data_IF_055967567574
#
_entry.id   IF_055967567574
#
_cell.length_a   1.000
_cell.length_b   1.000
_cell.length_c   1.000
_cell.angle_alpha   90.00
_cell.angle_beta   90.00
_cell.angle_gamma   90.00
#
_symmetry.space_group_name_H-M   'P 1'
#
loop_
_entity.id
_entity.type
_entity.pdbx_description
1 polymer ?
#
# COMPACT_ATOMS: atom_id res chain seq x y z
N UNK A 1 17.37 24.11 -19.60
CA UNK A 1 17.76 22.07 -19.71
C UNK A 1 16.64 21.51 -18.81
N UNK A 2 15.32 21.30 -19.04
CA UNK A 2 15.00 20.61 -18.28
C UNK A 2 15.15 19.44 -17.28
N UNK A 3 15.01 19.57 -16.13
CA UNK A 3 15.46 18.32 -15.44
C UNK A 3 14.70 17.19 -16.07
N UNK A 4 15.81 15.40 -15.79
CA UNK A 4 15.28 14.52 -16.21
C UNK A 4 14.13 14.15 -15.50
N UNK A 5 14.06 14.82 -14.25
CA UNK A 5 12.37 14.47 -13.57
C UNK A 5 11.30 14.76 -14.32
N UNK A 6 11.41 15.58 -15.20
CA UNK A 6 10.47 15.94 -16.09
C UNK A 6 10.02 14.92 -16.94
N UNK A 7 10.09 14.30 -17.47
CA UNK A 7 9.92 13.16 -18.04
C UNK A 7 8.83 12.18 -17.82
N UNK A 8 8.78 12.36 -16.15
CA UNK A 8 7.57 10.69 -15.75
C UNK A 8 6.52 11.64 -15.09
N UNK A 9 6.21 12.77 -15.14
CA UNK A 9 5.27 13.45 -14.69
C UNK A 9 4.86 14.66 -15.33
N UNK A 10 3.84 14.51 -15.88
CA UNK A 10 2.62 15.75 -16.11
C UNK A 10 3.50 17.08 -15.14
N UNK A 11 3.51 18.57 -15.52
CA UNK A 11 3.60 19.69 -14.48
C UNK A 11 2.32 19.64 -13.73
N UNK A 12 1.87 20.57 -12.76
CA UNK A 12 0.77 20.77 -12.13
C UNK A 12 0.67 21.76 -12.83
N UNK A 13 0.99 22.84 -13.70
CA UNK A 13 1.08 24.12 -14.66
C UNK A 13 0.11 23.54 -15.90
N UNK A 14 0.07 22.12 -16.35
CA UNK A 14 0.17 21.55 -17.81
C UNK A 14 -1.46 20.80 -17.40
N UNK A 15 -1.45 21.03 -16.49
CA UNK A 15 -2.68 20.20 -15.29
C UNK A 15 -4.16 21.81 -15.28
N UNK A 16 -3.83 22.72 -15.48
CA UNK A 16 -4.16 23.69 -14.87
C UNK A 16 -4.19 24.32 -13.04
N UNK A 17 -3.52 23.20 -12.69
CA UNK A 17 -3.71 23.31 -11.11
C UNK A 17 -2.21 24.45 -10.41
N UNK A 18 -2.95 25.06 -9.36
CA UNK A 18 -2.45 25.06 -8.62
C UNK A 18 -1.83 24.87 -7.73
N UNK A 19 -0.53 24.93 -7.39
CA UNK A 19 0.25 24.26 -6.54
C UNK A 19 1.16 24.97 -5.49
N UNK A 20 0.93 25.17 -4.36
CA UNK A 20 1.40 25.30 -2.95
C UNK A 20 2.60 24.52 -2.00
N UNK A 21 3.50 24.46 -2.22
CA UNK A 21 4.27 23.72 -1.47
C UNK A 21 4.47 23.70 0.10
N UNK A 22 4.11 22.96 0.31
CA UNK A 22 4.54 23.22 2.16
C UNK A 22 5.55 22.09 2.57
N UNK A 23 6.34 22.98 3.22
CA UNK A 23 7.90 21.80 3.34
C UNK A 23 7.49 21.15 4.31
N UNK A 24 8.08 19.99 4.53
CA UNK A 24 7.59 18.69 5.81
C UNK A 24 8.21 19.24 7.17
N UNK A 25 9.27 19.64 7.62
CA UNK A 25 9.76 20.96 8.26
C UNK A 25 8.28 21.97 9.11
N UNK A 26 7.51 22.28 8.64
CA UNK A 26 6.09 22.97 9.18
C UNK A 26 5.33 22.01 9.51
N UNK A 27 4.98 20.42 9.24
CA UNK A 27 4.16 20.21 8.91
C UNK A 27 4.68 19.11 10.73
N UNK A 28 3.72 19.59 12.23
CA UNK A 28 3.61 19.05 13.23
C UNK A 28 4.37 17.78 13.28
N UNK A 29 4.47 17.26 14.53
CA UNK A 29 5.07 15.71 14.52
C UNK A 29 5.78 14.70 13.51
N UNK A 30 6.73 15.35 12.52
CA UNK A 30 7.25 14.73 11.63
C UNK A 30 8.95 14.33 12.55
N UNK A 31 9.40 12.74 12.67
CA UNK A 31 10.67 12.72 13.06
C UNK A 31 12.00 13.47 12.50
N UNK A 32 12.77 13.86 13.12
CA UNK A 32 14.12 14.39 12.81
C UNK A 32 15.23 12.96 11.51
N UNK A 33 15.00 12.06 11.76
CA UNK A 33 15.52 10.61 11.27
C UNK A 33 14.87 11.52 9.67
N UNK A 34 12.96 11.50 9.26
CA UNK A 34 12.72 11.81 8.46
C UNK A 34 12.92 12.79 7.78
N UNK A 35 12.85 13.68 8.33
CA UNK A 35 13.40 15.00 7.91
C UNK A 35 14.97 15.46 7.13
N UNK A 36 15.74 14.44 7.85
CA UNK A 36 17.22 14.37 7.46
C UNK A 36 17.27 13.48 6.21
N UNK A 37 16.31 12.31 6.61
CA UNK A 37 16.33 11.75 5.36
C UNK A 37 16.10 12.69 3.43
N UNK A 38 14.98 13.60 4.12
CA UNK A 38 14.22 14.24 2.89
C UNK A 38 15.52 15.19 2.35
N UNK A 39 16.12 15.89 3.28
CA UNK A 39 17.02 16.84 3.54
C UNK A 39 18.41 16.07 2.21
N UNK A 40 18.80 15.01 2.81
CA UNK A 40 19.70 14.46 2.30
C UNK A 40 19.49 12.80 2.59
N UNK A 41 19.27 12.65 1.56
CA UNK A 41 18.87 10.86 2.09
C UNK A 41 20.66 9.50 1.35
N UNK A 42 21.78 10.72 1.31
CA UNK A 42 23.31 10.33 0.77
C UNK A 42 23.82 10.28 2.11
N UNK A 43 23.42 11.31 3.07
CA UNK A 43 24.21 11.13 4.43
C UNK A 43 23.74 10.36 5.51
N UNK A 44 22.33 9.68 5.26
CA UNK A 44 21.56 8.60 5.75
C UNK A 44 22.26 7.55 5.08
N UNK A 45 23.23 6.85 4.20
CA UNK A 45 23.37 6.20 3.91
C UNK A 45 23.62 4.70 4.85
N UNK A 46 24.33 5.20 5.96
CA UNK A 46 24.52 4.29 6.93
C UNK A 46 23.45 4.01 7.70
N UNK A 47 21.95 4.38 7.27
CA UNK A 47 21.08 3.68 7.89
C UNK A 47 20.30 2.87 6.94
N UNK A 48 20.33 3.62 5.62
CA UNK A 48 19.55 3.24 4.47
C UNK A 48 19.97 3.24 3.66
N UNK A 49 21.10 1.84 3.42
CA UNK A 49 22.64 1.57 2.14
C UNK A 49 21.90 2.24 0.83
N UNK A 50 20.36 1.72 0.84
CA UNK A 50 20.30 2.14 -0.79
C UNK A 50 19.09 3.57 -1.15
N UNK A 51 19.01 4.51 -0.09
CA UNK A 51 18.86 5.61 -0.25
C UNK A 51 19.26 6.65 -1.65
N UNK A 52 18.15 6.88 -2.43
CA UNK A 52 18.42 7.31 -3.41
C UNK A 52 17.97 9.18 -3.14
N UNK A 53 18.52 10.26 -4.30
CA UNK A 53 18.01 11.40 -4.22
C UNK A 53 16.61 11.76 -4.92
N UNK A 54 16.73 10.52 -5.92
CA UNK A 54 15.45 11.21 -7.06
C UNK A 54 15.18 9.22 -7.37
N UNK A 55 13.79 9.16 -7.02
CA UNK A 55 13.17 7.75 -7.25
C UNK A 55 13.78 7.22 -8.67
N UNK A 56 13.79 7.65 -9.61
CA UNK A 56 14.58 7.22 -10.75
C UNK A 56 15.49 6.18 -10.94
N UNK A 57 16.78 6.54 -9.83
CA UNK A 57 17.72 5.80 -9.40
C UNK A 57 17.74 4.72 -9.01
N UNK A 58 16.24 4.37 -8.45
CA UNK A 58 15.92 3.10 -8.19
C UNK A 58 16.07 1.93 -9.40
N UNK A 59 15.86 2.40 -10.87
CA UNK A 59 16.37 1.43 -11.88
C UNK A 59 17.45 0.50 -11.80
N UNK A 60 18.70 1.54 -11.30
CA UNK A 60 20.18 1.01 -10.70
C UNK A 60 20.20 -0.38 -9.70
N UNK A 61 19.21 -0.62 -8.81
CA UNK A 61 18.99 -1.34 -8.32
C UNK A 61 18.44 -2.95 -8.55
N UNK A 62 17.55 -2.56 -9.96
CA UNK A 62 16.94 -3.92 -10.13
C UNK A 62 17.78 -4.88 -10.57
N UNK A 63 19.09 -4.97 -11.27
CA UNK A 63 19.90 -6.44 -11.22
C UNK A 63 20.01 -7.00 -9.99
N UNK A 64 20.52 -6.04 -9.02
CA UNK A 64 20.57 -7.16 -7.14
C UNK A 64 19.56 -7.51 -6.76
N UNK A 65 17.84 -6.48 -6.98
CA UNK A 65 16.69 -7.37 -6.56
C UNK A 65 16.56 -8.56 -7.33
N UNK A 66 17.07 -8.45 -8.48
CA UNK A 66 16.91 -9.98 -9.75
C UNK A 66 17.85 -10.82 -9.15
N UNK A 67 18.61 -10.79 -8.67
CA UNK A 67 19.73 -11.62 -8.38
C UNK A 67 19.56 -11.92 -7.33
N UNK A 68 18.90 -11.31 -6.13
CA UNK A 68 18.21 -11.98 -4.98
C UNK A 68 17.25 -12.41 -4.95
N UNK A 69 16.43 -12.67 -5.89
CA UNK A 69 15.03 -13.27 -5.82
C UNK A 69 15.39 -14.73 -5.84
N UNK A 70 14.00 -15.25 -5.12
CA UNK A 70 14.20 -16.95 -4.67
C UNK A 70 13.04 -17.52 -4.97
N UNK A 71 12.06 -16.42 -5.36
CA UNK A 71 10.86 -17.24 -4.86
C UNK A 71 10.32 -18.00 -6.59
N UNK A 72 9.67 -19.10 -6.78
CA UNK A 72 8.60 -19.30 -7.93
C UNK A 72 7.77 -18.53 -8.62
N UNK A 73 8.55 -18.06 -9.15
CA UNK A 73 7.85 -17.01 -10.33
C UNK A 73 6.05 -17.29 -11.02
N UNK A 74 6.21 -18.29 -11.02
CA UNK A 74 4.88 -19.01 -12.10
C UNK A 74 3.70 -19.27 -10.84
N UNK A 75 3.92 -19.78 -9.94
CA UNK A 75 3.31 -20.01 -8.47
C UNK A 75 3.02 -18.58 -8.02
N UNK A 76 3.63 -18.23 -7.57
CA UNK A 76 3.65 -16.58 -6.87
C UNK A 76 2.59 -15.77 -8.66
N UNK A 77 2.76 -15.76 -9.50
CA UNK A 77 1.40 -14.71 -10.54
C UNK A 77 0.84 -15.83 -10.39
N UNK A 78 0.80 -17.04 -10.28
CA UNK A 78 -0.31 -18.15 -10.36
C UNK A 78 -1.64 -17.69 -9.56
N UNK A 79 -1.08 -17.41 -7.94
CA UNK A 79 -1.76 -16.85 -6.96
C UNK A 79 -2.29 -15.61 -7.51
N UNK A 80 -1.51 -14.66 -7.56
CA UNK A 80 -2.08 -12.76 -7.34
C UNK A 80 -3.41 -13.17 -8.35
N UNK A 81 -2.74 -13.54 -9.98
CA UNK A 81 -3.98 -14.09 -10.62
C UNK A 81 -5.02 -14.04 -10.48
N UNK A 82 -5.19 -15.31 -9.13
CA UNK A 82 -6.39 -15.67 -8.86
C UNK A 82 -7.11 -15.13 -8.19
N UNK A 83 -6.12 -13.86 -7.05
CA UNK A 83 -6.78 -13.05 -5.95
C UNK A 83 -7.34 -11.83 -6.68
N UNK A 84 -6.62 -11.34 -7.28
CA UNK A 84 -7.20 -10.38 -8.13
C UNK A 84 -8.44 -10.50 -9.33
N UNK A 85 -8.74 -11.88 -9.62
CA UNK A 85 -9.56 -12.26 -10.62
C UNK A 85 -10.70 -11.67 -9.65
N UNK A 86 -10.78 -12.78 -8.49
CA UNK A 86 -11.52 -12.62 -7.85
C UNK A 86 -12.23 -11.50 -7.17
N UNK A 87 -11.19 -10.37 -7.23
CA UNK A 87 -11.51 -8.95 -6.56
C UNK A 87 -12.18 -7.74 -7.88
N UNK A 88 -12.28 -8.76 -9.03
CA UNK A 88 -12.65 -7.71 -10.22
C UNK A 88 -11.62 -7.71 -10.59
N UNK A 89 -10.39 -7.55 -11.07
CA UNK A 89 -9.07 -6.72 -11.82
C UNK A 89 -9.48 -6.77 -13.56
N UNK A 90 -8.71 -5.51 -14.04
CA UNK A 90 -9.03 -5.60 -14.94
C UNK A 90 -8.10 -6.24 -16.00
N UNK A 91 -8.26 -5.67 -17.49
CA UNK A 91 -7.16 -6.57 -18.62
C UNK A 91 -5.32 -6.04 -17.94
N UNK A 92 -5.47 -4.56 -17.36
CA UNK A 92 -4.35 -4.38 -17.62
C UNK A 92 -3.73 -4.91 -16.08
N UNK A 93 -4.10 -5.32 -14.51
CA UNK A 93 -4.15 -5.51 -13.64
C UNK A 93 -3.60 -7.18 -13.81
N UNK A 94 -3.96 -8.13 -15.07
CA UNK A 94 -3.92 -9.08 -15.49
C UNK A 94 -2.70 -9.12 -16.50
N UNK A 95 -2.44 -8.24 -17.11
CA UNK A 95 -1.17 -8.26 -18.29
C UNK A 95 0.19 -7.86 -17.01
N UNK A 96 -0.41 -7.16 -16.07
CA UNK A 96 0.88 -6.50 -15.09
C UNK A 96 1.53 -7.85 -14.75
N UNK A 97 0.15 -8.93 -13.83
CA UNK A 97 0.86 -10.37 -13.36
C UNK A 97 1.70 -11.37 -14.55
N UNK A 98 0.57 -10.96 -15.34
CA UNK A 98 1.70 -12.13 -16.88
C UNK A 98 3.26 -11.33 -16.83
N UNK A 99 3.55 -10.11 -17.21
CA UNK A 99 4.70 -9.31 -17.15
C UNK A 99 5.25 -9.79 -16.03
N UNK A 100 5.23 -9.60 -14.73
CA UNK A 100 5.67 -10.14 -13.32
C UNK A 100 6.50 -11.35 -13.49
N UNK A 101 5.90 -12.41 -14.52
CA UNK A 101 6.36 -14.16 -15.13
C UNK A 101 8.07 -13.54 -15.64
N UNK A 102 8.02 -12.51 -16.52
CA UNK A 102 9.36 -12.47 -16.69
C UNK A 102 10.84 -12.47 -15.79
N UNK A 103 11.71 -13.01 -16.05
CA UNK A 103 13.15 -12.91 -14.80
C UNK A 103 13.71 -11.70 -15.36
N UNK A 104 13.74 -10.54 -15.59
CA UNK A 104 14.08 -9.50 -15.71
C UNK A 104 13.24 -8.29 -15.38
N UNK A 105 11.40 -9.15 -14.84
CA UNK A 105 10.72 -7.89 -14.74
C UNK A 105 10.80 -7.74 -12.71
N UNK A 106 10.87 -6.45 -12.27
CA UNK A 106 11.24 -6.47 -11.04
C UNK A 106 9.60 -5.87 -10.15
N UNK A 107 8.97 -5.77 -9.19
CA UNK A 107 8.11 -5.19 -8.66
C UNK A 107 8.31 -3.77 -7.67
N UNK A 108 7.61 -2.57 -8.13
CA UNK A 108 7.45 -1.50 -7.18
C UNK A 108 6.43 -1.48 -5.94
N UNK A 109 6.63 -2.02 -5.16
CA UNK A 109 5.67 -2.79 -3.81
C UNK A 109 5.52 -0.93 -3.11
N UNK A 110 4.49 -0.94 -2.96
CA UNK A 110 4.12 -0.43 -1.67
C UNK A 110 2.81 -1.17 -0.59
N UNK A 111 2.36 -0.64 0.48
CA UNK A 111 1.41 -0.83 1.30
C UNK A 111 0.90 -0.48 2.10
N UNK A 112 -0.33 -0.66 3.09
CA UNK A 112 -0.80 -0.14 4.03
C UNK A 112 -1.97 -1.12 4.81
N UNK A 113 -2.21 -1.10 6.10
CA UNK A 113 -3.23 -1.71 6.95
C UNK A 113 -4.33 -1.60 5.67
N UNK A 114 -5.00 -2.32 5.79
CA UNK A 114 -6.97 -2.60 5.56
C UNK A 114 -7.81 -1.26 6.23
N UNK A 115 -8.26 -0.50 5.77
CA UNK A 115 -9.06 0.58 7.01
C UNK A 115 -10.57 0.42 6.00
N UNK A 116 -11.49 0.96 6.86
CA UNK A 116 -12.81 1.06 6.18
C UNK A 116 -13.04 1.75 4.89
N UNK A 117 -13.53 1.55 3.78
CA UNK A 117 -13.76 2.53 2.92
C UNK A 117 -12.10 2.59 2.04
N UNK A 118 -11.47 1.74 1.98
CA UNK A 118 -10.04 2.16 1.72
C UNK A 118 -9.27 2.68 3.28
N UNK A 119 -9.81 3.11 3.97
CA UNK A 119 -8.65 3.49 5.13
C UNK A 119 -8.17 5.48 4.69
N UNK A 120 -7.62 6.22 5.16
CA UNK A 120 -6.91 7.41 4.77
C UNK A 120 -6.63 7.58 3.58
N UNK A 121 -6.93 8.76 2.58
CA UNK A 121 -6.71 9.13 1.49
C UNK A 121 -5.37 8.85 1.32
N UNK A 122 -4.16 8.73 1.93
CA UNK A 122 -3.02 8.38 1.95
C UNK A 122 -2.46 6.91 1.40
N UNK A 123 -3.44 6.39 1.40
CA UNK A 123 -3.76 4.84 1.02
C UNK A 123 -3.66 4.84 -0.69
N UNK A 124 -4.34 5.62 -0.52
CA UNK A 124 -4.88 5.70 -2.71
C UNK A 124 -3.38 6.58 -3.22
N UNK A 125 -3.13 7.54 -2.46
CA UNK A 125 -1.71 7.93 -3.06
C UNK A 125 -0.26 7.34 -2.71
N UNK A 126 -0.78 6.38 -2.06
CA UNK A 126 0.69 5.07 -1.84
C UNK A 126 0.53 4.12 -3.01
N UNK A 127 -0.85 4.07 -3.43
CA UNK A 127 -1.13 2.76 -4.64
C UNK A 127 -0.63 3.71 -5.59
N UNK A 128 -1.42 4.82 -5.86
CA UNK A 128 -0.81 6.09 -7.18
C UNK A 128 0.86 5.85 -7.32
N UNK A 129 1.50 6.02 -6.16
CA UNK A 129 2.68 6.51 -6.25
C UNK A 129 3.70 4.92 -6.83
N UNK A 130 3.24 3.72 -6.22
CA UNK A 130 3.82 2.82 -7.21
C UNK A 130 3.12 2.55 -8.26
N UNK A 131 2.17 2.71 -8.72
CA UNK A 131 1.44 2.96 -10.29
C UNK A 131 3.07 3.61 -11.30
N UNK A 132 2.59 5.01 -10.68
CA UNK A 132 3.65 5.97 -11.04
C UNK A 132 5.30 5.65 -11.32
N UNK A 133 5.46 4.86 -10.08
CA UNK A 133 7.01 5.02 -9.82
C UNK A 133 7.30 3.64 -10.94
N UNK A 134 6.75 3.08 -11.18
CA UNK A 134 6.81 1.39 -12.08
C UNK A 134 6.55 1.82 -13.77
N UNK A 135 5.41 2.98 -14.01
CA UNK A 135 5.93 3.17 -15.73
C UNK A 135 7.13 4.35 -15.66
N UNK A 136 7.85 4.76 -14.81
CA UNK A 136 8.73 6.03 -14.84
C UNK A 136 10.15 5.07 -14.76
N UNK A 137 10.21 3.85 -14.28
CA UNK A 137 11.07 2.76 -14.41
C UNK A 137 11.36 1.71 -15.89
N UNK A 138 9.27 1.82 -15.78
CA UNK A 138 9.74 0.99 -17.51
C UNK A 138 9.92 1.89 -19.08
N UNK A 139 9.61 3.06 -18.64
CA UNK A 139 10.17 3.98 -19.29
C UNK A 139 11.39 4.23 -19.68
N UNK A 140 11.88 3.78 -18.29
CA UNK A 140 13.92 4.19 -18.61
C UNK A 140 14.33 2.56 -18.57
N UNK A 141 13.58 1.52 -19.29
CA UNK A 141 14.40 0.61 -19.94
C UNK A 141 14.39 -0.67 -18.84
N UNK A 142 13.69 -0.21 -17.60
CA UNK A 142 13.69 -1.39 -16.42
C UNK A 142 12.45 -2.00 -16.58
N UNK A 143 12.20 -3.57 -17.19
CA UNK A 143 10.80 -3.52 -16.84
C UNK A 143 10.18 -3.75 -15.36
N UNK A 144 9.06 -3.02 -14.97
CA UNK A 144 8.54 -2.98 -13.76
C UNK A 144 6.84 -3.12 -13.40
N UNK A 145 6.45 -3.75 -12.29
CA UNK A 145 5.12 -3.77 -12.32
C UNK A 145 4.56 -3.16 -11.19
N UNK A 146 3.45 -2.57 -10.82
CA UNK A 146 3.20 -1.83 -9.15
C UNK A 146 2.31 -3.06 -8.74
N UNK A 147 3.00 -3.03 -6.94
CA UNK A 147 1.95 -3.83 -6.49
C UNK A 147 1.66 -3.50 -5.16
N UNK A 148 0.83 -3.86 -4.74
CA UNK A 148 -0.15 -2.84 -3.29
C UNK A 148 -0.07 -4.12 -2.32
N UNK A 149 0.87 -4.24 -1.13
CA UNK A 149 0.49 -5.02 -0.06
C UNK A 149 -0.59 -4.47 0.69
N UNK A 150 -1.52 -5.29 0.91
CA UNK A 150 -2.42 -5.04 1.92
C UNK A 150 -2.12 -5.70 3.36
N UNK A 151 -1.82 -4.96 4.25
CA UNK A 151 -1.81 -5.28 5.56
C UNK A 151 -2.61 -5.86 6.29
N UNK A 152 -2.96 -7.44 6.11
CA UNK A 152 -4.26 -8.05 6.52
C UNK A 152 -4.00 -8.72 7.53
N UNK A 153 -2.55 -8.62 8.01
CA UNK A 153 -1.92 -9.58 8.95
C UNK A 153 -2.17 -8.92 10.12
N UNK A 154 -2.51 -7.86 10.19
CA UNK A 154 -2.57 -7.22 11.27
C UNK A 154 -3.63 -7.53 12.24
N UNK A 155 -3.54 -7.11 13.51
CA UNK A 155 -4.84 -7.12 14.41
C UNK A 155 -5.63 -6.20 15.29
N UNK A 156 -4.95 -4.92 14.75
CA UNK A 156 -5.22 -3.85 15.66
C UNK A 156 -6.31 -3.11 14.77
N UNK A 157 -7.62 -4.07 16.25
CA UNK A 157 -8.99 -3.78 15.37
C UNK A 157 -9.52 -1.95 15.37
N UNK A 158 -8.96 -1.55 16.57
CA UNK A 158 -9.24 -0.46 17.17
C UNK A 158 -9.03 0.61 15.68
N UNK A 159 -7.62 0.82 15.00
CA UNK A 159 -6.96 1.58 13.92
C UNK A 159 -7.67 1.55 12.65
N UNK A 160 -8.62 0.37 12.13
CA UNK A 160 -8.93 -0.11 11.15
C UNK A 160 -10.55 0.36 10.91
N UNK A 161 -10.93 -0.10 12.05
CA UNK A 161 -12.68 -0.36 12.09
C UNK A 161 -13.51 0.60 11.40
N UNK A 162 -12.81 2.20 11.75
CA UNK A 162 -13.16 3.69 11.66
C UNK A 162 -12.77 4.22 10.02
N UNK A 163 -13.96 5.02 9.72
CA UNK A 163 -13.09 5.45 8.32
C UNK A 163 -13.85 7.01 9.25
N UNK A 164 -12.91 8.02 9.30
CA UNK A 164 -13.43 9.51 9.50
C UNK A 164 -13.27 10.11 7.74
N UNK A 165 -14.90 11.00 7.72
CA UNK A 165 -15.24 11.64 6.40
C UNK A 165 -15.69 13.24 7.14
N UNK A 166 -15.78 14.05 6.01
CA UNK A 166 -15.92 15.42 5.98
C UNK A 166 -17.56 15.62 5.82
N UNK A 167 -18.30 15.46 6.65
CA UNK A 167 -19.83 15.67 6.84
C UNK A 167 -20.44 16.73 5.88
N UNK A 168 -21.68 16.71 4.81
CA UNK A 168 -22.13 17.96 4.50
C UNK A 168 -22.11 19.14 5.13
N UNK A 169 -21.98 19.58 6.56
CA UNK A 169 -21.93 20.70 7.50
C UNK A 169 -20.53 21.16 7.77
N UNK A 170 -19.37 20.43 6.73
CA UNK A 170 -17.69 20.55 6.93
C UNK A 170 -17.47 20.03 8.15
N UNK A 171 -18.14 19.04 9.40
CA UNK A 171 -17.43 18.70 10.14
C UNK A 171 -17.02 17.29 10.03
N UNK A 172 -15.58 16.68 10.90
CA UNK A 172 -15.65 15.50 10.91
C UNK A 172 -17.15 14.35 11.57
N UNK A 173 -17.01 13.06 11.07
CA UNK A 173 -17.85 12.25 11.40
C UNK A 173 -17.33 10.66 11.26
N UNK A 174 -17.39 10.20 12.35
CA UNK A 174 -16.88 9.17 11.93
C UNK A 174 -18.06 7.61 11.91
N UNK A 175 -17.57 7.04 11.02
CA UNK A 175 -18.44 5.64 10.18
C UNK A 175 -17.63 4.81 10.70
N UNK A 176 -18.17 4.02 11.86
CA UNK A 176 -17.27 2.58 11.78
C UNK A 176 -18.24 1.68 12.07
N UNK A 177 -17.15 0.40 11.74
CA UNK A 177 -17.63 -0.87 12.20
C UNK A 177 -18.31 -1.56 13.21
N UNK A 178 -19.26 -2.27 13.57
CA UNK A 178 -19.93 -2.66 15.24
C UNK A 178 -18.16 -3.54 15.40
N UNK A 179 -17.79 -3.27 16.48
CA UNK A 179 -17.14 -3.54 17.61
C UNK A 179 -16.58 -4.96 17.90
N UNK A 180 -17.71 -5.79 17.95
CA UNK A 180 -18.58 -7.03 18.43
C UNK A 180 -18.51 -8.21 16.76
N UNK A 181 -18.05 -7.30 15.80
CA UNK A 181 -17.09 -8.00 14.22
C UNK A 181 -15.91 -9.04 14.84
N UNK A 182 -14.88 -8.48 15.84
CA UNK A 182 -13.97 -8.73 15.70
C UNK A 182 -13.31 -9.78 17.15
N UNK A 183 -12.52 -10.37 17.07
CA UNK A 183 -12.03 -11.37 18.15
C UNK A 183 -10.83 -11.32 18.31
N UNK A 184 -10.54 -11.10 19.40
CA UNK A 184 -9.01 -10.17 19.62
C UNK A 184 -7.64 -11.16 19.17
N UNK A 185 -7.10 -10.52 19.02
CA UNK A 185 -6.13 -11.74 18.26
C UNK A 185 -6.22 -12.62 16.92
N UNK A 186 -7.27 -12.17 16.63
CA UNK A 186 -7.65 -12.54 14.67
C UNK A 186 -7.26 -11.54 13.61
N UNK A 187 -6.55 -11.90 12.86
CA UNK A 187 -6.13 -10.74 11.73
C UNK A 187 -7.42 -9.94 11.47
N UNK A 188 -7.26 -8.50 11.76
CA UNK A 188 -8.33 -8.06 10.51
C UNK A 188 -8.60 -8.26 9.30
N UNK A 189 -7.68 -8.77 8.38
CA UNK A 189 -7.95 -9.08 7.26
C UNK A 189 -9.81 -10.58 6.91
N UNK A 190 -9.34 -11.10 8.02
CA UNK A 190 -10.55 -12.86 8.10
C UNK A 190 -11.47 -12.27 9.29
N UNK A 191 -11.93 -10.79 9.44
CA UNK A 191 -13.33 -10.49 9.91
C UNK A 191 -14.54 -10.48 8.85
N UNK A 192 -15.02 -11.32 9.33
CA UNK A 192 -16.58 -11.92 8.22
C UNK A 192 -17.32 -10.61 8.45
N UNK A 193 -17.84 -9.34 7.48
CA UNK A 193 -18.84 -8.72 7.81
C UNK A 193 -20.09 -9.35 7.77
N UNK A 194 -21.35 -8.73 8.59
CA UNK A 194 -22.62 -9.75 8.43
C UNK A 194 -23.47 -8.39 8.14
N UNK A 195 -24.69 -8.45 8.25
CA UNK A 195 -25.81 -7.58 7.90
C UNK A 195 -25.82 -6.15 8.33
N UNK A 196 -24.66 -5.94 9.17
CA UNK A 196 -24.88 -4.42 10.18
C UNK A 196 -23.97 -3.89 9.03
N UNK A 197 -23.05 -4.01 8.11
CA UNK A 197 -22.48 -3.86 7.27
C UNK A 197 -23.49 -2.50 6.10
N UNK A 198 -24.81 -3.04 5.71
CA UNK A 198 -25.54 -2.48 5.14
C UNK A 198 -25.91 -0.86 6.16
N UNK A 199 -26.28 -0.97 7.25
CA UNK A 199 -26.57 0.22 7.92
C UNK A 199 -25.06 1.46 7.85
N UNK A 200 -24.10 0.60 7.81
CA UNK A 200 -22.80 1.43 7.98
C UNK A 200 -22.30 1.93 6.38
N UNK A 201 -22.45 1.07 5.95
CA UNK A 201 -22.44 2.59 4.39
C UNK A 201 -23.77 2.79 3.98
N UNK A 202 -24.87 2.87 4.84
CA UNK A 202 -25.78 3.21 4.73
C UNK A 202 -25.61 5.04 5.20
N UNK A 203 -25.21 5.09 6.70
CA UNK A 203 -24.81 5.99 7.60
C UNK A 203 -23.66 6.81 6.74
N UNK A 204 -22.39 5.91 5.94
CA UNK A 204 -21.50 7.17 5.42
C UNK A 204 -22.51 7.93 4.23
N UNK A 205 -23.23 7.39 3.13
CA UNK A 205 -23.95 8.06 2.61
C UNK A 205 -24.79 8.92 2.77
N UNK A 206 -25.36 8.69 4.26
CA UNK A 206 -26.25 10.13 4.93
C UNK A 206 -25.71 11.29 5.65
N UNK A 207 -24.15 11.14 5.38
CA UNK A 207 -23.52 12.08 5.99
C UNK A 207 -22.65 12.83 4.72
N UNK A 208 -22.09 12.11 4.24
CA UNK A 208 -21.58 12.99 2.69
C UNK A 208 -22.58 13.71 1.84
N UNK A 209 -21.52 15.09 1.23
CA UNK A 209 -22.15 15.65 0.28
C UNK A 209 -22.87 14.71 -0.74
N UNK A 210 -24.21 14.88 -0.94
CA UNK A 210 -24.38 14.62 -2.06
C UNK A 210 -23.93 15.30 -3.52
N UNK A 211 -23.42 14.41 -4.58
CA UNK A 211 -22.37 14.91 -6.34
C UNK A 211 -23.57 14.14 -7.19
N UNK A 212 -23.14 14.26 -8.72
CA UNK A 212 -23.39 13.54 -9.32
C UNK A 212 -23.02 11.93 -9.53
N UNK A 213 -21.83 11.95 -8.87
CA UNK A 213 -21.61 10.32 -8.20
C UNK A 213 -21.92 9.57 -7.52
N UNK A 214 -22.44 10.00 -6.19
CA UNK A 214 -23.32 9.46 -5.00
C UNK A 214 -23.83 8.23 -5.44
N UNK A 215 -24.46 8.20 -6.33
CA UNK A 215 -25.31 7.10 -6.66
C UNK A 215 -24.39 6.21 -6.82
N UNK A 216 -23.13 6.15 -8.06
CA UNK A 216 -22.30 5.39 -9.01
C UNK A 216 -21.35 4.67 -7.29
N UNK A 217 -20.73 5.70 -6.25
CA UNK A 217 -20.15 5.48 -5.75
C UNK A 217 -20.74 4.51 -4.42
N UNK A 218 -22.12 4.70 -4.24
CA UNK A 218 -23.05 4.24 -3.46
C UNK A 218 -23.05 2.49 -3.76
N UNK A 219 -23.19 2.36 -5.03
CA UNK A 219 -23.51 0.97 -5.60
C UNK A 219 -22.25 0.58 -5.69
N UNK A 220 -21.43 0.99 -5.92
CA UNK A 220 -19.54 0.38 -5.95
C UNK A 220 -19.05 -0.16 -4.77
N UNK A 221 -19.62 0.78 -3.75
CA UNK A 221 -18.96 1.08 -1.95
C UNK A 221 -20.31 -0.30 -1.71
N UNK A 222 -21.21 -0.90 -1.89
CA UNK A 222 -22.20 -2.08 -1.58
C UNK A 222 -21.93 -3.26 -2.31
N UNK A 223 -21.17 -3.20 -3.17
CA UNK A 223 -20.95 -4.30 -3.86
C UNK A 223 -19.66 -4.94 -3.06
N UNK A 224 -18.73 -4.12 -2.93
CA UNK A 224 -17.32 -4.51 -2.27
C UNK A 224 -17.73 -4.97 -0.56
N UNK A 225 -18.52 -4.04 -0.05
CA UNK A 225 -18.77 -4.42 1.81
C UNK A 225 -20.11 -5.04 1.40
N UNK A 226 -20.33 -6.74 0.95
CA UNK A 226 -21.31 -6.92 1.03
C UNK A 226 -20.69 -7.84 2.24
N UNK A 227 -22.21 -8.37 2.89
CA UNK A 227 -22.76 -9.31 3.93
C UNK A 227 -21.81 -10.74 3.33
N UNK A 228 -21.08 -11.68 4.50
CA UNK A 228 -20.53 -12.74 4.29
C UNK A 228 -19.03 -12.30 3.59
N UNK A 229 -18.60 -11.47 3.33
CA UNK A 229 -17.53 -10.78 2.79
C UNK A 229 -16.33 -11.21 3.73
N UNK A 230 -15.29 -11.11 3.83
CA UNK A 230 -13.77 -10.64 4.53
C UNK A 230 -13.23 -9.72 4.58
N UNK A 231 -13.25 -9.05 5.71
CA UNK A 231 -13.04 -7.60 5.31
C UNK A 231 -11.84 -7.07 4.61
N UNK A 232 -10.94 -7.80 4.29
CA UNK A 232 -9.49 -7.98 3.60
C UNK A 232 -10.31 -7.64 1.93
N UNK A 233 -11.40 -8.88 1.63
CA UNK A 233 -12.10 -9.24 0.29
C UNK A 233 -12.37 -7.73 -0.33
N UNK A 234 -13.58 -7.31 1.26
CA UNK A 234 -13.98 -5.88 0.68
C UNK A 234 -13.22 -4.51 0.55
N UNK A 235 -11.88 -4.69 1.34
CA UNK A 235 -11.00 -3.64 0.61
C UNK A 235 -10.34 -3.72 -0.34
N UNK A 236 -9.91 -4.83 -0.78
CA UNK A 236 -9.29 -5.62 -2.24
C UNK A 236 -10.41 -5.01 -3.11
N UNK A 237 -11.31 -5.12 -3.35
CA UNK A 237 -12.41 -5.10 -4.37
C UNK A 237 -12.87 -3.92 -4.12
N UNK A 238 -13.15 -2.85 -3.67
CA UNK A 238 -13.01 -1.29 -3.30
C UNK A 238 -11.83 -0.65 -4.05
N UNK A 239 -10.72 -1.20 -3.60
CA UNK A 239 -9.11 -0.42 -4.26
C UNK A 239 -9.27 -0.77 -5.87
N UNK A 240 -9.65 -2.31 -6.19
CA UNK A 240 -9.26 -2.67 -7.49
C UNK A 240 -10.43 -2.12 -8.05
N UNK A 241 -11.43 -1.80 -7.84
CA UNK A 241 -12.65 -0.44 -8.65
C UNK A 241 -11.92 0.71 -8.85
N UNK A 242 -11.43 1.24 -7.96
CA UNK A 242 -10.90 2.35 -7.92
C UNK A 242 -9.48 2.43 -8.72
N UNK A 243 -8.91 1.48 -9.16
CA UNK A 243 -7.45 1.86 -9.44
C UNK A 243 -7.51 0.65 -10.95
N UNK A 244 -8.67 0.28 -11.71
CA UNK A 244 -8.90 -0.55 -12.25
C UNK A 244 -8.17 -0.28 -13.78
N UNK A 245 -8.16 0.99 -13.56
CA UNK A 245 -7.34 1.46 -15.33
C UNK A 245 -5.86 1.20 -14.73
N UNK A 246 -5.38 1.37 -13.66
CA UNK A 246 -4.31 1.76 -13.80
C UNK A 246 -2.95 0.36 -13.22
N UNK A 247 -3.61 -0.95 -13.54
CA UNK A 247 -2.80 -2.52 -13.55
C UNK A 247 -1.63 -2.53 -12.39
N UNK A 248 -2.96 -2.14 -10.85
CA UNK A 248 -2.31 -2.58 -9.69
C UNK A 248 -2.74 -3.92 -9.26
N UNK A 249 -1.30 -4.63 -9.38
CA UNK A 249 -1.33 -5.44 -8.34
C UNK A 249 -2.10 -5.86 -7.14
N UNK A 250 -2.86 -6.28 -6.65
CA UNK A 250 -2.88 -6.30 -5.05
C UNK A 250 -2.42 -7.75 -4.62
N UNK A 251 -1.63 -7.94 -3.27
CA UNK A 251 -1.27 -8.61 -2.10
C UNK A 251 -2.07 -8.71 -1.11
N UNK A 252 -2.42 -10.13 -0.94
CA UNK A 252 -3.18 -10.38 0.34
C UNK A 252 -2.20 -11.45 0.92
N UNK A 253 -1.10 -10.84 1.86
CA UNK A 253 -0.44 -11.86 2.55
C UNK A 253 -1.20 -13.16 3.54
N UNK A 254 -2.47 -12.86 3.56
CA UNK A 254 -3.09 -14.28 4.13
C UNK A 254 -3.54 -15.09 3.13
N UNK A 255 -3.04 -15.34 2.08
CA UNK A 255 -3.71 -15.82 0.90
C UNK A 255 -2.57 -17.45 1.44
N UNK A 256 -3.71 -18.60 1.41
CA UNK A 256 -2.82 -19.61 2.04
C UNK A 256 -1.42 -19.97 0.96
N UNK A 257 -1.60 -19.55 -0.52
CA UNK A 257 -0.86 -19.46 -1.96
C UNK A 257 0.07 -18.88 -1.15
N UNK A 258 -0.05 -17.82 -0.75
CA UNK A 258 1.44 -17.32 -0.65
C UNK A 258 2.15 -17.24 0.54
N UNK A 259 1.57 -17.25 1.83
CA UNK A 259 2.06 -18.03 2.85
C UNK A 259 2.88 -19.15 2.80
N UNK A 260 2.67 -19.81 1.40
CA UNK A 260 3.34 -21.57 1.40
C UNK A 260 4.31 -21.04 0.77
N UNK A 261 4.67 -20.19 -0.22
CA UNK A 261 5.74 -19.67 -1.03
C UNK A 261 6.31 -18.73 -0.09
N UNK A 262 5.84 -18.48 1.13
CA UNK A 262 6.91 -17.43 2.08
C UNK A 262 7.56 -18.92 3.22
N UNK A 263 6.50 -19.84 2.82
CA UNK A 263 7.31 -20.41 4.05
C UNK A 263 8.62 -20.92 4.26
N UNK A 264 9.29 -21.19 3.08
CA UNK A 264 11.10 -21.22 3.82
C UNK A 264 11.93 -19.83 4.36
N UNK A 265 11.69 -18.26 4.02
CA UNK A 265 11.30 -17.14 4.59
C UNK A 265 11.21 -17.31 6.00
N UNK A 266 10.51 -17.62 6.45
CA UNK A 266 9.84 -17.99 7.71
C UNK A 266 10.67 -18.64 8.86
N UNK A 267 10.64 -19.90 8.11
CA UNK A 267 11.59 -20.92 8.65
C UNK A 267 13.33 -20.31 8.78
N UNK A 268 13.84 -20.03 7.71
CA UNK A 268 15.00 -19.31 7.85
C UNK A 268 14.46 -17.96 9.20
N UNK A 269 13.81 -17.26 9.14
CA UNK A 269 14.34 -16.18 9.90
C UNK A 269 13.69 -17.18 11.53
N UNK A 270 12.83 -17.70 11.49
CA UNK A 270 12.76 -18.47 12.91
C UNK A 270 13.84 -19.17 13.44
N UNK A 271 15.02 -20.07 12.13
CA UNK A 271 16.06 -20.37 13.14
C UNK A 271 17.24 -19.15 13.04
N UNK A 272 16.79 -18.40 12.70
CA UNK A 272 17.95 -17.00 13.02
C UNK A 272 17.38 -16.13 13.66
N UNK A 273 16.02 -15.96 14.58
CA UNK A 273 15.87 -14.95 15.47
C UNK A 273 16.51 -14.53 16.51
N UNK A 274 17.82 -15.58 17.17
CA UNK A 274 18.87 -14.25 18.42
C UNK A 274 19.44 -14.12 17.68
N UNK A 275 19.74 -13.93 16.03
CA UNK A 275 20.83 -13.32 15.32
C UNK A 275 20.47 -12.00 14.55
N UNK A 276 18.71 -12.00 14.21
CA UNK A 276 18.06 -10.97 13.72
C UNK A 276 17.59 -9.73 14.91
N UNK A 277 17.37 -10.62 16.09
CA UNK A 277 16.67 -10.03 17.55
C UNK A 277 18.49 -8.92 17.96
N UNK A 278 19.70 -9.62 17.83
CA UNK A 278 20.87 -8.72 18.09
C UNK A 278 21.12 -7.53 17.05
N UNK A 279 20.49 -7.77 15.64
CA UNK A 279 21.13 -7.18 15.06
C UNK A 279 20.52 -5.92 14.95
N UNK A 280 19.30 -5.99 15.61
CA UNK A 280 17.69 -4.81 15.21
C UNK A 280 17.99 -4.09 16.29
N UNK A 281 18.50 -4.80 17.60
CA UNK A 281 19.23 -4.12 18.62
C UNK A 281 20.78 -3.16 18.52
N UNK A 282 21.29 -3.78 17.88
CA UNK A 282 22.53 -2.77 17.49
C UNK A 282 22.36 -1.80 16.77
N UNK A 283 20.92 -2.14 15.56
CA UNK A 283 20.82 -1.01 15.04
C UNK A 283 20.02 0.13 15.47
N UNK A 284 19.25 -0.41 16.86
CA UNK A 284 18.58 0.63 17.86
C UNK A 284 18.99 2.03 18.55
N UNK A 285 20.66 0.95 19.08
CA UNK A 285 22.22 1.85 19.91
C UNK A 285 22.26 2.98 18.79
N UNK A 286 22.91 2.36 17.42
CA UNK A 286 23.17 3.28 16.46
C UNK A 286 22.40 4.38 15.93
N UNK A 287 21.07 4.37 15.87
CA UNK A 287 20.03 5.36 15.82
C UNK A 287 20.06 6.20 16.61
N UNK A 288 20.04 5.75 17.98
CA UNK A 288 19.67 6.31 19.47
C UNK A 288 20.99 7.41 19.79
N UNK A 289 22.32 6.84 18.95
CA UNK A 289 23.39 7.13 19.25
C UNK A 289 23.43 8.23 18.16
N UNK A 290 23.06 8.45 17.09
CA UNK A 290 22.96 9.36 16.23
C UNK A 290 21.46 10.46 16.84
N UNK A 291 21.35 10.62 17.61
CA UNK A 291 20.16 11.16 18.40
C UNK A 291 19.22 11.26 17.54
N UNK A 292 18.40 9.96 16.98
CA UNK A 292 17.45 9.46 16.35
C UNK A 292 16.73 8.71 17.31
N UNK A 293 15.25 8.80 17.30
CA UNK A 293 14.55 8.14 17.92
C UNK A 293 14.01 6.45 17.17
N UNK A 294 14.47 5.41 17.92
CA UNK A 294 14.31 4.34 17.10
C UNK A 294 13.13 3.40 17.51
N UNK A 295 12.49 3.27 16.75
CA UNK A 295 10.93 3.01 16.75
C UNK A 295 10.84 1.81 16.39
N UNK A 296 11.48 0.84 17.20
CA UNK A 296 11.44 -0.76 17.36
C UNK A 296 11.46 -1.19 18.97
#
# INVERSE_FOLDING_TARGET
>A
MSSPEAACYSTPEEAGLHLEPLPFERIPHQTRLFLDYLRDPVALRRFYPNAVRFHHELAARAPEVLAAHRTERNALCAALGALNTDWGAGAETLDNIERLRAPDCVAVVSGQQIGLFTGPLYTIYKALTAVKLAGCLSQRGTTAVPVFWLATEDHDWAEVQTAEVIACDGRLADISLPADLHTDGTPVGRVVLDEKINDTVQRLFDVLPASEFTDDLKALVRDAYAPSRTYAAACARLMTALVKAYGLILLDPLDARLKQLAAPLYTEAARRAPEIAAAIEARCRELEGADYHAQV
#
